data_IF_806786022031
#
_entry.id   IF_806786022031
#
_cell.length_a   1.000
_cell.length_b   1.000
_cell.length_c   1.000
_cell.angle_alpha   90.00
_cell.angle_beta   90.00
_cell.angle_gamma   90.00
#
_symmetry.space_group_name_H-M   'P 1'
#
loop_
_entity.id
_entity.type
_entity.pdbx_description
1 polymer ?
#
# COMPACT_ATOMS: atom_id res chain seq x y z
N UNK A 1 50.79 -57.94 38.03
CA UNK A 1 49.91 -58.90 37.74
C UNK A 1 48.57 -58.09 37.96
N UNK A 2 47.81 -58.41 36.36
CA UNK A 2 46.41 -58.00 35.77
C UNK A 2 45.63 -56.58 36.08
N UNK A 3 45.74 -56.10 34.73
CA UNK A 3 44.30 -55.97 33.86
C UNK A 3 44.54 -55.19 32.73
N UNK A 4 45.20 -55.05 32.02
CA UNK A 4 43.71 -55.11 31.20
C UNK A 4 43.21 -53.89 30.42
N UNK A 5 43.69 -53.85 28.80
CA UNK A 5 42.57 -53.26 27.58
C UNK A 5 42.15 -51.75 27.64
N UNK A 6 42.42 -51.33 27.15
CA UNK A 6 41.90 -51.00 25.55
C UNK A 6 42.27 -50.51 24.02
N UNK A 7 42.26 -51.20 23.27
CA UNK A 7 42.92 -50.24 21.65
C UNK A 7 41.72 -48.69 21.58
N UNK A 8 42.57 -47.83 20.89
CA UNK A 8 41.38 -47.03 20.76
C UNK A 8 41.66 -47.00 19.20
N UNK A 9 41.14 -47.04 18.41
CA UNK A 9 41.16 -46.79 16.97
C UNK A 9 40.70 -45.77 16.80
N UNK A 10 41.83 -44.69 15.75
CA UNK A 10 41.96 -43.34 15.43
C UNK A 10 41.05 -43.59 14.01
N UNK A 11 40.01 -42.87 13.71
CA UNK A 11 39.32 -42.88 12.91
C UNK A 11 38.93 -40.89 12.98
N UNK A 12 40.06 -40.58 12.10
CA UNK A 12 39.57 -38.99 11.48
C UNK A 12 40.31 -38.85 10.26
N UNK A 13 39.44 -38.49 9.80
CA UNK A 13 38.83 -38.28 8.20
C UNK A 13 38.12 -37.21 7.91
N UNK A 14 37.90 -36.17 7.80
CA UNK A 14 36.71 -35.47 6.89
C UNK A 14 35.48 -35.38 6.78
N UNK A 15 34.93 -34.50 7.68
CA UNK A 15 33.90 -34.21 7.05
C UNK A 15 33.81 -32.88 6.34
N UNK A 16 33.48 -33.23 4.97
CA UNK A 16 33.74 -32.23 4.23
C UNK A 16 31.96 -31.81 4.27
N UNK A 17 31.66 -30.59 4.61
CA UNK A 17 30.38 -30.18 5.23
C UNK A 17 30.54 -29.13 3.91
N UNK A 18 30.15 -29.63 2.73
CA UNK A 18 29.35 -28.86 1.64
C UNK A 18 29.07 -27.46 2.48
N UNK A 19 29.79 -26.07 2.14
CA UNK A 19 28.85 -25.19 2.49
C UNK A 19 28.13 -24.67 1.31
N UNK A 20 26.55 -25.58 0.74
CA UNK A 20 25.75 -24.83 -0.10
C UNK A 20 25.86 -23.57 0.04
N UNK A 21 26.73 -23.13 -1.30
CA UNK A 21 26.22 -21.91 -1.46
C UNK A 21 25.03 -21.72 -1.89
N UNK A 22 23.93 -20.92 -1.43
CA UNK A 22 22.55 -21.10 -1.64
C UNK A 22 22.41 -20.17 -2.49
N UNK A 23 22.48 -20.35 -4.06
CA UNK A 23 22.50 -19.63 -5.05
C UNK A 23 21.29 -18.27 -4.94
N UNK A 24 21.85 -17.08 -4.47
CA UNK A 24 20.44 -15.93 -4.27
C UNK A 24 20.27 -15.95 -6.14
N UNK A 25 18.77 -16.99 -6.10
CA UNK A 25 18.31 -16.84 -7.50
C UNK A 25 17.72 -15.46 -7.52
N UNK A 26 18.64 -14.58 -8.64
CA UNK A 26 18.26 -12.84 -8.95
C UNK A 26 17.25 -12.90 -10.06
N UNK A 27 15.79 -13.35 -9.19
CA UNK A 27 14.42 -13.31 -9.95
C UNK A 27 14.45 -11.88 -10.99
N UNK A 28 14.75 -12.30 -12.52
CA UNK A 28 14.68 -11.03 -13.30
C UNK A 28 13.08 -10.50 -13.10
N UNK A 29 12.85 -9.36 -12.80
CA UNK A 29 11.05 -8.79 -12.50
C UNK A 29 11.07 -9.43 -14.13
N UNK A 30 9.56 -9.76 -14.09
CA UNK A 30 8.44 -9.53 -15.28
C UNK A 30 7.44 -8.27 -15.50
N UNK A 31 7.63 -7.66 -16.48
CA UNK A 31 7.05 -6.38 -16.71
C UNK A 31 5.54 -6.75 -16.30
N UNK A 32 5.11 -7.74 -16.84
CA UNK A 32 3.43 -7.74 -16.78
C UNK A 32 3.23 -7.51 -14.71
N UNK A 33 4.32 -8.22 -14.56
CA UNK A 33 3.67 -8.08 -12.72
C UNK A 33 4.89 -6.80 -11.73
N UNK A 34 5.54 -6.18 -12.76
CA UNK A 34 5.95 -4.74 -12.20
C UNK A 34 4.82 -4.22 -12.60
N UNK A 35 3.92 -4.13 -13.81
CA UNK A 35 3.26 -2.75 -13.77
C UNK A 35 1.74 -3.89 -12.98
N UNK A 36 1.60 -4.48 -12.44
CA UNK A 36 0.09 -5.21 -11.54
C UNK A 36 0.86 -4.69 -10.07
N UNK A 37 2.09 -4.73 -9.70
CA UNK A 37 2.56 -3.96 -8.33
C UNK A 37 2.29 -2.30 -8.55
N UNK A 38 2.82 -1.75 -9.99
CA UNK A 38 2.71 -0.34 -9.73
C UNK A 38 0.99 0.07 -10.11
N UNK A 39 0.14 -0.77 -10.10
CA UNK A 39 -0.96 -0.94 -10.45
C UNK A 39 -1.61 -0.92 -8.79
N UNK A 40 -1.21 -1.72 -8.26
CA UNK A 40 -1.58 -1.81 -6.91
C UNK A 40 -0.70 -0.58 -5.19
N UNK A 41 -0.26 0.18 -6.52
CA UNK A 41 0.51 1.63 -6.09
C UNK A 41 1.51 1.52 -5.47
N UNK A 42 2.69 0.65 -6.10
CA UNK A 42 4.00 0.97 -5.42
C UNK A 42 4.82 1.55 -6.40
N UNK A 43 5.86 2.55 -6.15
CA UNK A 43 6.26 2.62 -7.46
C UNK A 43 7.28 1.91 -7.90
N UNK A 44 7.81 1.60 -8.72
CA UNK A 44 8.63 0.81 -10.40
C UNK A 44 9.58 0.13 -9.56
N UNK A 45 10.49 1.25 -8.67
CA UNK A 45 12.00 0.71 -8.03
C UNK A 45 11.34 -0.61 -7.18
N UNK A 46 10.18 -0.44 -6.22
CA UNK A 46 9.88 -0.96 -5.25
C UNK A 46 9.69 -1.97 -5.71
N UNK A 47 8.45 -2.14 -6.35
CA UNK A 47 7.87 -3.15 -7.56
C UNK A 47 9.00 -4.11 -7.91
N UNK A 48 10.39 -3.71 -8.52
CA UNK A 48 11.23 -4.51 -8.94
C UNK A 48 11.73 -5.29 -8.12
N UNK A 49 12.03 -4.28 -7.06
CA UNK A 49 12.82 -4.81 -5.81
C UNK A 49 12.79 -5.59 -5.36
N UNK A 50 11.06 -5.90 -5.07
CA UNK A 50 10.14 -6.89 -4.38
C UNK A 50 9.90 -8.38 -5.30
N UNK A 51 10.15 -8.41 -6.75
CA UNK A 51 9.75 -9.13 -7.73
C UNK A 51 11.37 -9.62 -7.71
N UNK A 52 12.27 -9.15 -7.52
CA UNK A 52 13.96 -9.41 -7.40
C UNK A 52 14.30 -10.48 -6.24
N UNK A 53 13.27 -9.35 -4.96
CA UNK A 53 13.68 -10.84 -4.05
C UNK A 53 12.79 -12.09 -3.62
N UNK A 54 11.86 -11.94 -3.93
CA UNK A 54 10.61 -12.98 -3.97
C UNK A 54 10.53 -13.90 -5.15
N UNK A 55 10.72 -13.26 -6.39
CA UNK A 55 10.30 -14.24 -7.75
C UNK A 55 9.17 -13.59 -8.17
N UNK A 56 8.51 -13.94 -9.62
CA UNK A 56 7.69 -13.52 -10.05
C UNK A 56 6.24 -14.28 -10.25
N UNK A 57 6.15 -15.75 -9.07
CA UNK A 57 5.09 -16.72 -9.07
C UNK A 57 4.28 -15.59 -8.02
N UNK A 58 2.69 -16.15 -8.17
CA UNK A 58 2.04 -15.89 -7.18
C UNK A 58 2.05 -14.29 -7.17
N UNK A 59 2.50 -13.76 -8.47
CA UNK A 59 1.86 -12.02 -8.37
C UNK A 59 0.44 -11.74 -7.73
N UNK A 60 0.14 -10.92 -6.53
CA UNK A 60 1.37 -10.22 -5.74
C UNK A 60 1.59 -10.00 -4.63
N UNK A 61 0.65 -11.50 -4.03
CA UNK A 61 -0.06 -11.80 -2.44
C UNK A 61 1.70 -11.73 -1.84
N UNK A 62 2.49 -12.64 -2.17
CA UNK A 62 3.84 -12.73 -1.96
C UNK A 62 5.27 -11.50 -1.79
N UNK A 63 4.73 -10.46 -2.90
CA UNK A 63 5.61 -9.72 -3.03
C UNK A 63 5.18 -8.33 -2.51
N UNK A 64 3.94 -8.24 -2.19
CA UNK A 64 3.36 -7.01 -0.82
C UNK A 64 3.92 -7.53 -0.16
N UNK A 65 3.50 -8.94 0.36
CA UNK A 65 4.12 -8.87 1.79
C UNK A 65 5.28 -8.79 2.27
N UNK A 66 6.19 -9.01 1.28
CA UNK A 66 7.78 -8.60 1.29
C UNK A 66 7.90 -7.27 1.16
N UNK A 67 7.38 -6.76 0.68
CA UNK A 67 7.44 -5.04 0.71
C UNK A 67 6.95 -4.70 2.15
N UNK A 68 5.97 -4.98 2.74
CA UNK A 68 5.57 -5.10 3.97
C UNK A 68 6.68 -4.81 5.19
N UNK A 69 7.03 -5.82 5.27
CA UNK A 69 8.38 -6.17 5.99
C UNK A 69 9.21 -5.37 5.40
N UNK A 70 9.49 -4.81 4.44
CA UNK A 70 10.81 -3.88 4.43
C UNK A 70 10.40 -2.33 5.07
N UNK A 71 9.40 -1.97 4.76
CA UNK A 71 8.30 -0.82 5.17
C UNK A 71 8.30 -0.74 6.63
N UNK A 72 8.44 -2.01 7.03
CA UNK A 72 8.22 -1.94 8.78
C UNK A 72 9.56 -1.98 9.62
N UNK A 73 11.01 -2.85 8.98
CA UNK A 73 11.84 -2.61 9.05
C UNK A 73 12.63 -1.18 8.85
N UNK A 74 12.18 -0.78 7.96
CA UNK A 74 12.25 1.25 7.80
C UNK A 74 11.85 1.86 8.74
N UNK A 75 11.02 1.22 9.45
CA UNK A 75 10.29 2.64 10.50
C UNK A 75 10.62 1.97 11.95
N UNK A 76 11.16 0.87 11.84
CA UNK A 76 11.61 0.32 13.20
C UNK A 76 13.43 1.00 13.91
N UNK A 77 13.97 0.89 12.03
CA UNK A 77 15.46 1.38 12.27
C UNK A 77 15.72 2.62 11.61
N UNK A 78 14.67 3.88 11.32
CA UNK A 78 14.68 4.86 10.75
C UNK A 78 14.27 6.14 12.02
N UNK A 79 15.04 7.09 12.05
CA UNK A 79 14.73 8.03 12.91
C UNK A 79 13.10 8.42 12.84
N UNK A 80 12.37 8.85 13.61
CA UNK A 80 11.43 9.17 14.16
C UNK A 80 10.91 10.60 13.17
N UNK A 81 10.56 10.42 12.23
CA UNK A 81 9.53 11.41 11.12
C UNK A 81 8.63 12.42 11.30
N UNK A 82 8.89 13.69 11.85
CA UNK A 82 7.75 14.22 11.91
C UNK A 82 6.47 14.83 11.17
N UNK A 83 5.64 14.22 11.20
CA UNK A 83 4.48 14.27 10.17
C UNK A 83 3.61 15.76 10.26
N UNK A 84 3.02 16.25 9.13
CA UNK A 84 3.11 17.29 8.55
C UNK A 84 1.40 17.25 9.55
N UNK A 85 1.25 18.51 10.25
CA UNK A 85 -0.12 18.93 10.76
C UNK A 85 -1.20 18.96 9.62
N UNK A 86 -0.51 19.36 8.81
CA UNK A 86 -1.46 19.44 7.67
C UNK A 86 -2.50 18.49 6.90
N UNK A 87 -3.45 18.44 6.60
CA UNK A 87 -3.94 16.96 5.56
C UNK A 87 -4.05 16.85 4.34
N UNK A 88 -3.40 17.88 3.72
CA UNK A 88 -3.52 18.40 2.20
C UNK A 88 -4.44 18.09 2.01
N UNK A 89 -6.05 18.33 2.02
CA UNK A 89 -7.13 18.14 1.53
C UNK A 89 -7.12 18.95 0.03
N UNK A 90 -7.78 17.60 -0.49
CA UNK A 90 -8.18 18.22 -2.22
C UNK A 90 -9.87 17.92 -2.27
N UNK A 91 -10.66 18.84 -2.63
CA UNK A 91 -12.27 18.80 -3.12
C UNK A 91 -12.01 17.75 -4.52
N UNK A 92 -13.16 17.38 -4.78
CA UNK A 92 -13.56 16.42 -5.95
C UNK A 92 -12.37 15.58 -6.24
N UNK A 93 -12.16 15.06 -5.29
CA UNK A 93 -11.03 14.02 -5.66
C UNK A 93 -11.15 12.66 -4.40
N UNK A 94 -10.98 11.53 -5.36
CA UNK A 94 -10.65 9.91 -5.02
C UNK A 94 -9.12 9.56 -5.21
N UNK A 95 -8.69 9.73 -3.75
CA UNK A 95 -7.24 9.19 -4.14
C UNK A 95 -7.05 7.54 -3.82
N UNK A 96 -6.52 6.82 -4.51
CA UNK A 96 -6.56 5.37 -4.46
C UNK A 96 -5.66 5.03 -3.52
N UNK A 97 -5.35 3.29 -3.80
CA UNK A 97 -4.38 3.12 -2.67
C UNK A 97 -4.90 1.98 -1.79
N UNK A 98 -4.28 1.18 -0.97
CA UNK A 98 -4.08 0.03 0.29
C UNK A 98 -5.18 0.44 1.36
N UNK A 99 -7.00 0.05 1.45
CA UNK A 99 -6.96 0.56 2.49
C UNK A 99 -6.94 -0.75 3.60
N UNK A 100 -6.51 0.45 4.36
CA UNK A 100 -6.25 -0.29 6.32
C UNK A 100 -7.58 -0.06 7.01
N UNK A 101 -7.97 0.79 6.65
CA UNK A 101 -9.48 0.80 7.33
C UNK A 101 -10.57 1.31 6.22
N UNK A 102 -11.64 0.05 5.91
CA UNK A 102 -13.28 0.33 5.20
C UNK A 102 -13.99 1.62 5.65
N UNK A 103 -14.31 2.37 4.77
CA UNK A 103 -15.35 3.83 4.81
C UNK A 103 -16.66 2.68 5.74
N UNK A 104 -17.01 1.90 5.31
CA UNK A 104 -18.57 1.09 6.25
C UNK A 104 -18.26 1.13 7.41
N UNK A 105 -17.15 0.77 7.80
CA UNK A 105 -16.77 0.58 9.72
C UNK A 105 -15.18 1.79 9.92
N UNK A 106 -15.58 3.20 9.55
CA UNK A 106 -15.07 3.97 9.46
C UNK A 106 -15.96 5.49 9.11
N UNK A 107 -17.14 5.96 9.82
CA UNK A 107 -17.91 6.92 9.88
C UNK A 107 -17.65 7.86 10.59
N UNK A 108 -17.55 9.01 10.33
CA UNK A 108 -16.63 10.51 10.47
C UNK A 108 -17.88 11.86 10.41
N UNK A 109 -17.74 12.83 11.04
CA UNK A 109 -18.70 13.88 11.08
C UNK A 109 -18.19 14.93 9.75
N UNK A 110 -16.93 14.38 9.60
CA UNK A 110 -16.49 15.64 9.19
C UNK A 110 -14.94 15.41 8.64
N UNK A 111 -14.69 15.79 7.01
CA UNK A 111 -13.75 15.47 6.43
C UNK A 111 -12.02 15.55 7.28
N UNK A 112 -11.84 17.08 8.67
CA UNK A 112 -11.30 17.02 9.32
C UNK A 112 -11.20 15.44 10.65
N UNK A 113 -12.16 15.62 11.04
CA UNK A 113 -12.48 13.99 11.66
C UNK A 113 -11.79 13.14 10.72
N UNK A 114 -11.36 12.84 9.89
CA UNK A 114 -11.73 11.99 8.95
C UNK A 114 -10.05 11.61 8.93
N UNK A 115 -8.92 12.76 8.81
CA UNK A 115 -7.70 13.25 8.85
C UNK A 115 -7.64 12.95 9.88
N UNK A 116 -8.13 13.39 10.93
CA UNK A 116 -7.43 13.28 12.39
C UNK A 116 -7.48 11.64 12.56
N UNK A 117 -8.65 10.85 12.26
CA UNK A 117 -8.94 9.18 12.12
C UNK A 117 -7.61 8.51 11.44
N UNK A 118 -7.13 9.61 9.79
CA UNK A 118 -6.15 8.62 9.72
C UNK A 118 -4.32 8.81 10.93
N UNK A 119 -4.41 10.16 10.93
CA UNK A 119 -3.38 10.24 11.62
C UNK A 119 -3.00 9.85 12.55
N UNK A 120 -4.29 9.40 13.72
CA UNK A 120 -4.29 8.44 14.87
C UNK A 120 -4.83 6.67 14.52
N UNK A 121 -4.70 6.14 13.52
CA UNK A 121 -4.62 5.17 12.99
C UNK A 121 -3.18 4.30 12.96
N UNK A 122 -3.50 3.15 14.29
CA UNK A 122 -2.28 2.38 14.53
C UNK A 122 -2.43 1.17 14.03
N UNK A 123 -1.24 0.56 13.44
CA UNK A 123 -1.54 -0.23 12.22
C UNK A 123 -1.72 -1.82 13.47
N UNK A 124 -2.72 -2.84 13.04
CA UNK A 124 -2.55 -3.73 13.33
C UNK A 124 -2.93 -5.32 12.15
N UNK A 125 -2.53 -5.97 12.65
CA UNK A 125 -2.75 -7.30 12.44
C UNK A 125 -4.19 -7.83 11.84
N UNK A 126 -4.01 -8.05 10.19
CA UNK A 126 -3.38 -8.44 9.25
C UNK A 126 -2.63 -7.48 8.70
N UNK A 127 -3.43 -6.24 8.37
CA UNK A 127 -3.26 -5.03 7.77
C UNK A 127 -1.95 -3.73 8.28
N UNK A 128 -0.76 -4.50 8.44
CA UNK A 128 0.28 -3.23 9.28
C UNK A 128 1.20 -2.34 8.59
N UNK A 129 0.23 -1.98 7.10
CA UNK A 129 0.24 0.12 6.89
C UNK A 129 0.09 0.87 7.92
N UNK A 130 0.55 1.83 7.95
CA UNK A 130 0.46 3.21 8.47
C UNK A 130 -0.84 3.42 7.61
N UNK A 131 -1.81 4.90 7.94
CA UNK A 131 -2.87 5.18 7.37
C UNK A 131 -2.01 6.85 6.67
N UNK A 132 -1.78 6.96 5.47
CA UNK A 132 -1.06 8.25 4.89
C UNK A 132 -1.87 8.83 3.70
N UNK A 133 -3.14 8.08 3.55
CA UNK A 133 -3.99 8.98 2.39
C UNK A 133 -5.34 8.38 3.14
N UNK A 134 -6.46 9.13 2.92
CA UNK A 134 -7.73 9.54 3.44
C UNK A 134 -8.68 9.97 2.38
N UNK A 135 -9.86 9.64 2.54
CA UNK A 135 -10.93 9.73 1.61
C UNK A 135 -11.85 10.04 1.87
N UNK A 136 -12.89 11.24 2.26
CA UNK A 136 -14.10 11.03 2.90
C UNK A 136 -15.63 11.73 1.68
N UNK A 137 -16.84 11.28 2.18
CA UNK A 137 -18.03 11.44 1.63
C UNK A 137 -18.58 12.76 2.40
N UNK A 138 -18.64 13.75 2.02
CA UNK A 138 -19.42 14.80 2.47
C UNK A 138 -20.70 14.84 2.14
N UNK A 139 -21.24 14.30 1.02
CA UNK A 139 -22.57 14.42 0.49
C UNK A 139 -23.59 13.35 1.58
N UNK A 140 -24.82 14.35 1.47
CA UNK A 140 -25.66 13.57 2.58
C UNK A 140 -26.30 12.43 2.00
N UNK A 141 -26.42 12.24 0.57
CA UNK A 141 -27.46 11.32 -0.03
C UNK A 141 -26.46 10.48 -0.66
N UNK A 142 -24.80 10.38 0.14
CA UNK A 142 -23.62 9.71 -0.42
C UNK A 142 -22.87 10.09 -1.64
N UNK A 143 -21.81 8.96 -2.02
CA UNK A 143 -20.69 9.57 -3.38
C UNK A 143 -20.59 8.43 -4.11
N UNK A 144 -20.88 9.19 -5.35
CA UNK A 144 -20.62 8.27 -6.40
C UNK A 144 -19.52 7.32 -6.48
N UNK A 145 -18.97 6.04 -6.46
CA UNK A 145 -17.91 5.73 -6.80
C UNK A 145 -18.26 4.24 -7.77
N UNK A 146 -17.52 3.90 -9.01
CA UNK A 146 -17.70 2.88 -9.90
C UNK A 146 -17.38 1.96 -9.21
N UNK A 147 -17.73 1.49 -7.98
CA UNK A 147 -17.46 0.12 -7.43
C UNK A 147 -18.47 -0.83 -6.49
N UNK A 148 -18.91 -1.83 -7.00
CA UNK A 148 -19.95 -2.30 -5.63
C UNK A 148 -19.96 -2.22 -4.25
N UNK A 149 -21.15 -1.89 -3.70
CA UNK A 149 -21.68 -1.05 -2.44
C UNK A 149 -22.12 0.23 -2.43
N UNK A 150 -22.81 0.62 -0.73
CA UNK A 150 -23.40 1.82 -0.95
C UNK A 150 -22.09 2.89 -0.53
N UNK A 151 -22.22 3.76 -0.31
CA UNK A 151 -20.83 4.74 -0.34
C UNK A 151 -21.94 5.93 0.28
N UNK A 152 -22.01 6.00 1.60
CA UNK A 152 -22.85 7.04 2.35
C UNK A 152 -22.05 7.92 3.22
N UNK A 153 -23.02 9.10 3.52
CA UNK A 153 -22.58 10.43 3.78
C UNK A 153 -21.30 9.63 5.34
N UNK A 154 -20.44 10.49 5.50
CA UNK A 154 -19.57 10.34 6.14
C UNK A 154 -18.49 8.57 6.38
N UNK A 155 -18.25 8.77 5.26
CA UNK A 155 -17.42 6.98 5.21
C UNK A 155 -16.45 8.03 5.13
N UNK A 156 -15.75 7.35 6.13
CA UNK A 156 -13.93 7.89 5.99
C UNK A 156 -12.55 6.88 5.70
N UNK A 157 -12.75 6.40 4.66
CA UNK A 157 -11.87 5.14 3.89
C UNK A 157 -10.23 5.99 4.30
N UNK A 158 -9.60 5.22 5.01
CA UNK A 158 -8.22 5.17 5.46
C UNK A 158 -7.40 4.02 4.48
N UNK A 159 -6.57 5.01 3.72
CA UNK A 159 -5.22 3.86 2.80
C UNK A 159 -3.89 4.65 2.96
N UNK A 160 -3.25 3.64 2.22
CA UNK A 160 -1.83 3.73 2.35
C UNK A 160 -1.49 3.84 1.04
N UNK A 161 -0.44 4.33 1.15
CA UNK A 161 0.38 4.33 -0.55
C UNK A 161 1.51 4.98 -0.02
N UNK A 162 2.85 4.37 -0.83
CA UNK A 162 4.26 4.39 -0.84
C UNK A 162 4.84 5.74 -0.61
N UNK A 163 3.97 6.33 -1.67
CA UNK A 163 4.13 7.80 -1.69
C UNK A 163 3.13 8.73 -1.80
N UNK A 164 3.25 9.14 -1.08
CA UNK A 164 2.20 9.88 -0.22
C UNK A 164 2.16 11.92 -0.56
N UNK A 165 3.44 11.86 -1.01
CA UNK A 165 3.92 13.46 -2.03
C UNK A 165 3.19 13.52 -3.42
N UNK A 166 3.15 12.32 -4.19
CA UNK A 166 2.52 12.25 -5.42
C UNK A 166 1.53 11.24 -5.57
N UNK A 167 0.17 10.77 -4.62
CA UNK A 167 -0.83 10.19 -4.61
C UNK A 167 -1.24 9.77 -5.61
N UNK A 168 -1.44 8.55 -5.71
CA UNK A 168 -2.24 7.94 -7.04
C UNK A 168 -3.92 8.31 -6.88
N UNK A 169 -4.01 8.69 -8.22
CA UNK A 169 -5.58 9.75 -8.41
C UNK A 169 -6.50 8.84 -9.10
N UNK A 170 -7.58 8.08 -8.06
CA UNK A 170 -8.70 7.27 -9.00
C UNK A 170 -9.71 8.33 -9.76
N UNK A 171 -10.14 9.79 -9.26
CA UNK A 171 -10.76 10.54 -9.89
C UNK A 171 -10.95 12.03 -9.22
N UNK A 172 -10.82 12.15 -10.04
CA UNK A 172 -10.96 14.45 -9.81
C UNK A 172 -11.54 14.78 -10.83
N UNK A 173 -12.40 15.81 -10.19
CA UNK A 173 -12.97 17.24 -10.87
C UNK A 173 -14.35 16.85 -12.03
N UNK A 174 -14.33 17.41 -12.85
CA UNK A 174 -15.79 16.82 -13.51
C UNK A 174 -15.53 15.52 -14.38
N UNK A 175 -16.47 14.71 -14.17
CA UNK A 175 -16.47 13.24 -15.08
C UNK A 175 -16.68 13.84 -16.19
N UNK A 176 -16.06 13.64 -17.46
CA UNK A 176 -16.20 13.08 -18.77
C UNK A 176 -17.71 12.90 -19.18
N UNK A 177 -18.46 13.44 -20.01
CA UNK A 177 -19.38 12.75 -20.88
C UNK A 177 -19.16 11.46 -21.33
N UNK A 178 -18.16 10.94 -21.77
CA UNK A 178 -17.90 9.57 -22.21
C UNK A 178 -18.22 8.93 -20.98
N UNK A 179 -17.79 9.33 -19.94
CA UNK A 179 -17.41 8.55 -18.70
C UNK A 179 -18.70 8.47 -18.07
N UNK A 180 -19.63 9.58 -18.11
CA UNK A 180 -20.91 9.61 -17.69
C UNK A 180 -21.81 8.43 -18.48
N UNK A 181 -22.08 8.67 -19.84
CA UNK A 181 -22.79 6.93 -20.70
C UNK A 181 -22.44 5.65 -20.07
N UNK A 182 -21.04 5.82 -20.26
CA UNK A 182 -20.65 4.01 -19.43
C UNK A 182 -21.45 3.76 -17.68
N UNK A 183 -21.31 5.20 -17.19
CA UNK A 183 -21.64 5.43 -15.79
C UNK A 183 -22.93 6.28 -15.47
N UNK A 184 -24.53 5.96 -15.95
CA UNK A 184 -25.25 6.95 -15.88
C UNK A 184 -25.71 7.49 -14.52
N UNK A 185 -25.52 6.93 -13.28
CA UNK A 185 -25.64 7.47 -11.94
C UNK A 185 -24.23 8.17 -11.29
N UNK A 186 -23.25 8.50 -12.62
CA UNK A 186 -22.49 9.12 -11.81
C UNK A 186 -22.77 10.75 -12.28
N UNK A 187 -22.16 11.87 -11.23
CA UNK A 187 -22.64 12.79 -11.22
C UNK A 187 -21.79 13.78 -11.92
N UNK A 188 -22.24 14.85 -11.88
CA UNK A 188 -21.04 16.05 -12.90
C UNK A 188 -19.74 15.74 -12.43
N UNK A 189 -19.47 16.16 -11.02
CA UNK A 189 -18.35 16.23 -10.70
C UNK A 189 -18.33 15.16 -9.65
N UNK A 190 -16.65 14.36 -9.20
CA UNK A 190 -16.67 13.89 -8.42
C UNK A 190 -16.93 14.29 -6.97
N UNK A 191 -17.87 13.72 -5.88
CA UNK A 191 -18.42 14.13 -4.99
C UNK A 191 -17.44 14.24 -3.82
N UNK A 192 -16.36 13.18 -4.07
CA UNK A 192 -15.50 12.48 -2.81
C UNK A 192 -14.09 13.77 -1.81
N UNK A 193 -13.90 13.94 -1.29
CA UNK A 193 -12.94 15.10 -0.67
C UNK A 193 -11.39 13.92 0.08
N UNK A 194 -10.48 14.59 -0.64
CA UNK A 194 -9.17 13.07 -0.11
C UNK A 194 -7.89 14.17 0.45
N UNK A 195 -7.40 13.25 0.98
CA UNK A 195 -5.88 14.27 1.33
C UNK A 195 -4.96 13.42 1.73
N UNK A 196 -3.52 13.96 1.75
CA UNK A 196 -2.38 12.80 2.17
C UNK A 196 -1.69 13.51 3.41
N UNK A 197 -1.05 12.70 4.34
CA UNK A 197 -0.09 12.86 5.27
C UNK A 197 0.78 12.56 4.79
N UNK A 198 2.13 13.76 4.83
CA UNK A 198 3.14 13.42 4.50
C UNK A 198 4.07 14.45 5.77
N UNK A 199 5.47 14.04 5.41
CA UNK A 199 6.36 14.47 6.69
C UNK A 199 6.45 16.23 6.19
N UNK A 200 6.56 16.88 7.75
CA UNK A 200 7.08 18.22 8.00
C UNK A 200 8.04 18.73 6.57
N UNK A 201 7.33 20.02 6.37
CA UNK A 201 7.80 20.40 4.88
C UNK A 201 7.69 20.27 3.17
N UNK A 202 7.34 19.02 3.52
CA UNK A 202 6.51 18.13 2.00
C UNK A 202 5.62 18.76 1.25
N UNK A 203 5.82 18.67 -0.02
CA UNK A 203 4.84 19.01 -0.70
C UNK A 203 3.38 18.43 -0.95
N UNK A 204 2.56 17.97 -1.36
CA UNK A 204 1.69 17.21 -2.00
C UNK A 204 1.82 17.70 -3.46
N UNK A 205 2.24 17.01 -4.47
CA UNK A 205 1.87 17.34 -6.16
C UNK A 205 0.43 16.93 -6.31
N UNK A 206 0.16 17.04 -7.60
CA UNK A 206 -1.32 16.84 -8.51
C UNK A 206 -1.10 15.11 -8.49
N UNK A 207 -0.62 14.41 -8.10
CA UNK A 207 -0.44 12.30 -8.05
C UNK A 207 -0.68 12.32 -9.49
N UNK A 208 -0.97 11.01 -9.64
CA UNK A 208 -0.57 10.30 -10.96
C UNK A 208 -1.72 9.45 -11.13
N UNK A 209 -2.28 9.31 -12.11
CA UNK A 209 -3.42 8.77 -12.19
C UNK A 209 -3.55 7.37 -12.28
N UNK A 210 -4.40 6.35 -11.22
CA UNK A 210 -3.76 5.05 -10.89
C UNK A 210 -4.53 4.48 -12.19
N UNK A 211 -4.52 3.11 -11.98
CA UNK A 211 -4.65 1.86 -13.00
C UNK A 211 -6.42 1.86 -12.37
N UNK A 212 -6.56 2.17 -11.56
CA UNK A 212 -8.18 2.30 -11.47
C UNK A 212 -9.39 3.47 -12.20
N UNK A 213 -7.92 4.55 -12.13
CA UNK A 213 -9.16 5.50 -12.82
C UNK A 213 -9.83 5.35 -13.81
N UNK A 214 -9.72 4.78 -14.90
CA UNK A 214 -10.16 4.04 -16.04
C UNK A 214 -11.40 2.61 -15.60
N UNK A 215 -11.03 2.43 -14.58
CA UNK A 215 -12.54 1.18 -14.40
C UNK A 215 -13.88 1.39 -15.11
N UNK A 216 -14.17 0.27 -15.12
CA UNK A 216 -15.16 0.41 -15.73
C UNK A 216 -15.82 1.48 -16.93
N UNK A 217 -15.04 0.87 -18.12
CA UNK A 217 -15.34 0.70 -19.35
C UNK A 217 -16.35 -0.34 -19.67
#
# INVERSE_FOLDING_TARGET
MGRLVTLATILALCWLNSADAVGETKHVPLEKNVQGLIQAGYPRERAEEALRAVGNADCCTKQIHWLFEQNKKRAEEGEPKKMSSECHKRDATDYDGYAVKWGSANVQETWEACCESCKNYKPEAPHFYPCNIWVFCPEKDGCFAPAAGDFIHGQCWLKFQEDPTNPHVNMRGDYSAEYRKTHPSAPKSVQWVAGSIVEEGQTVGNGTWSSRSHWRR
#
